data_IF_896253558243
#
_entry.id   IF_896253558243
#
_cell.length_a   1.000
_cell.length_b   1.000
_cell.length_c   1.000
_cell.angle_alpha   90.00
_cell.angle_beta   90.00
_cell.angle_gamma   90.00
#
_symmetry.space_group_name_H-M   'P 1'
#
loop_
_entity.id
_entity.type
_entity.pdbx_description
1 polymer ?
#
# COMPACT_ATOMS: atom_id res chain seq x y z
N UNK A 1 -22.64 -23.29 -10.91
CA UNK A 1 -21.90 -22.12 -10.31
C UNK A 1 -21.85 -22.76 -8.50
N UNK A 2 -23.59 -23.37 -8.16
CA UNK A 2 -23.76 -23.58 -6.95
C UNK A 2 -23.01 -25.02 -6.50
N UNK A 3 -23.14 -25.58 -7.51
CA UNK A 3 -22.94 -27.19 -7.31
C UNK A 3 -21.20 -27.34 -7.42
N UNK A 4 -20.51 -25.92 -7.77
CA UNK A 4 -19.21 -25.69 -7.67
C UNK A 4 -18.37 -25.22 -6.63
N UNK A 5 -19.18 -24.20 -5.61
CA UNK A 5 -18.89 -23.48 -4.58
C UNK A 5 -19.37 -24.81 -3.31
N UNK A 6 -20.37 -25.85 -3.39
CA UNK A 6 -20.79 -26.55 -2.81
C UNK A 6 -19.67 -27.88 -2.64
N UNK A 7 -19.28 -27.90 -3.56
CA UNK A 7 -17.74 -28.63 -3.76
C UNK A 7 -16.90 -28.06 -2.69
N UNK A 8 -16.42 -27.16 -3.53
CA UNK A 8 -15.37 -26.59 -2.77
C UNK A 8 -15.31 -26.47 -1.20
N UNK A 9 -16.49 -25.68 -0.65
CA UNK A 9 -17.23 -25.84 0.69
C UNK A 9 -16.81 -26.91 1.21
N UNK A 10 -16.82 -28.18 0.97
CA UNK A 10 -16.62 -29.12 1.29
C UNK A 10 -15.66 -30.23 1.74
N UNK A 11 -14.77 -29.28 0.25
CA UNK A 11 -13.26 -30.00 0.13
C UNK A 11 -12.61 -28.56 1.27
N UNK A 12 -12.79 -27.66 1.19
CA UNK A 12 -12.39 -26.66 2.53
C UNK A 12 -12.44 -26.97 3.73
N UNK A 13 -13.66 -27.38 3.86
CA UNK A 13 -13.89 -27.94 5.18
C UNK A 13 -12.93 -29.15 6.11
N UNK A 14 -13.18 -30.00 4.74
CA UNK A 14 -12.44 -31.64 5.11
C UNK A 14 -10.73 -31.05 5.32
N UNK A 15 -10.21 -29.95 4.65
CA UNK A 15 -8.68 -29.95 4.47
C UNK A 15 -8.49 -28.75 5.59
N UNK A 16 -9.69 -28.39 6.05
CA UNK A 16 -9.18 -27.10 7.01
C UNK A 16 -8.25 -27.70 8.32
N UNK A 17 -8.60 -28.69 8.56
CA UNK A 17 -7.76 -29.31 9.75
C UNK A 17 -5.81 -29.30 9.80
N UNK A 18 -5.76 -29.38 8.16
CA UNK A 18 -4.75 -29.73 7.09
C UNK A 18 -4.51 -28.12 7.17
N UNK A 19 -4.63 -27.37 7.02
CA UNK A 19 -3.97 -25.80 7.04
C UNK A 19 -3.23 -25.79 8.39
N UNK A 20 -2.33 -25.63 8.54
CA UNK A 20 -1.22 -25.27 9.23
C UNK A 20 -1.11 -23.64 8.95
N UNK A 21 -1.45 -23.02 9.19
CA UNK A 21 -0.77 -21.61 9.22
C UNK A 21 0.81 -21.30 9.24
N UNK A 22 1.97 -21.28 8.35
CA UNK A 22 3.27 -21.42 8.90
C UNK A 22 3.44 -20.17 9.89
N UNK A 23 4.62 -20.85 10.46
CA UNK A 23 4.79 -19.38 11.53
C UNK A 23 4.99 -18.42 10.86
N UNK A 24 4.31 -17.15 10.85
CA UNK A 24 4.33 -15.74 10.28
C UNK A 24 5.79 -15.15 11.49
N UNK A 25 6.66 -15.30 11.18
CA UNK A 25 7.83 -14.22 11.65
C UNK A 25 8.15 -13.31 10.56
N UNK A 26 8.11 -11.76 11.44
CA UNK A 26 7.69 -10.43 10.35
C UNK A 26 9.37 -10.51 10.16
N UNK A 27 9.84 -9.92 9.18
CA UNK A 27 10.54 -9.81 8.14
C UNK A 27 11.35 -8.83 9.46
N UNK A 28 13.33 -8.92 9.76
CA UNK A 28 13.99 -8.10 10.58
C UNK A 28 14.23 -6.88 9.41
N UNK A 29 13.36 -5.97 9.65
CA UNK A 29 13.46 -4.76 9.09
C UNK A 29 14.50 -4.20 10.29
N UNK A 30 15.43 -3.86 9.94
CA UNK A 30 16.56 -3.45 11.03
C UNK A 30 17.87 -3.89 10.43
N UNK A 31 18.93 -2.63 10.94
CA UNK A 31 20.19 -2.97 10.48
C UNK A 31 21.24 -2.56 9.89
N UNK A 32 20.60 -1.37 8.91
CA UNK A 32 21.57 -0.18 7.97
C UNK A 32 21.25 0.75 7.70
N UNK A 33 21.33 1.85 8.83
CA UNK A 33 21.57 3.30 8.70
C UNK A 33 22.29 3.62 8.07
N UNK A 34 22.64 3.81 6.55
CA UNK A 34 24.26 4.67 6.38
C UNK A 34 24.52 3.69 5.24
N UNK A 35 25.48 4.02 4.58
CA UNK A 35 26.22 3.63 3.48
C UNK A 35 25.38 3.75 2.29
N UNK A 36 25.63 2.50 1.07
CA UNK A 36 24.78 2.42 -0.33
C UNK A 36 23.29 2.57 0.18
N UNK A 37 22.92 3.13 -0.92
CA UNK A 37 21.30 2.63 -1.21
C UNK A 37 20.92 1.66 -1.69
N UNK A 38 20.29 0.55 -0.98
CA UNK A 38 19.86 -0.55 -1.25
C UNK A 38 17.89 -0.90 -0.29
N UNK A 39 17.59 -1.71 -1.57
CA UNK A 39 16.00 -2.36 -1.23
C UNK A 39 16.19 -2.18 0.40
N UNK A 40 17.38 -3.14 1.11
CA UNK A 40 17.37 -3.13 2.62
C UNK A 40 17.55 -1.99 3.07
N UNK A 41 18.25 -1.08 3.38
CA UNK A 41 18.61 0.22 3.67
C UNK A 41 17.34 1.08 3.88
N UNK A 42 16.67 1.10 2.28
CA UNK A 42 15.61 1.87 2.33
C UNK A 42 14.49 1.64 3.32
N UNK A 43 13.98 0.26 3.03
CA UNK A 43 12.98 -0.48 3.67
C UNK A 43 13.60 -0.37 5.62
N UNK A 44 14.53 -0.02 5.91
CA UNK A 44 15.01 0.22 7.47
C UNK A 44 15.02 1.64 7.33
N UNK A 45 14.89 2.36 6.35
CA UNK A 45 14.94 3.89 7.10
C UNK A 45 13.25 4.49 6.61
N UNK A 46 12.49 3.70 6.30
CA UNK A 46 11.64 3.80 5.92
C UNK A 46 10.59 3.38 6.92
N UNK A 47 11.10 2.10 7.71
CA UNK A 47 9.99 1.65 9.06
C UNK A 47 10.27 2.64 10.41
N UNK A 48 11.24 3.45 10.62
CA UNK A 48 11.96 4.51 11.59
C UNK A 48 11.34 5.62 11.21
N UNK A 49 11.11 6.12 10.27
CA UNK A 49 10.52 7.23 9.78
C UNK A 49 8.52 7.58 9.54
N UNK A 50 7.86 6.25 9.66
CA UNK A 50 6.29 6.29 9.76
C UNK A 50 6.43 6.62 11.26
N UNK A 51 5.19 7.32 11.34
CA UNK A 51 4.28 8.07 12.77
C UNK A 51 3.19 7.43 12.49
N UNK A 52 2.29 7.26 14.13
CA UNK A 52 1.46 7.27 14.17
C UNK A 52 0.35 8.27 13.43
N UNK A 53 -0.89 7.45 13.00
CA UNK A 53 -1.76 8.76 11.92
C UNK A 53 -1.36 8.81 10.82
N UNK A 54 -0.22 8.36 10.29
CA UNK A 54 0.08 8.70 9.19
C UNK A 54 -0.74 7.85 7.40
N UNK A 55 -0.91 8.33 6.66
CA UNK A 55 -1.91 7.51 5.43
C UNK A 55 -0.45 7.08 4.53
N UNK A 56 -0.19 5.86 4.60
CA UNK A 56 0.70 5.24 3.50
C UNK A 56 0.31 4.72 2.25
N UNK A 57 0.41 5.51 1.52
CA UNK A 57 0.29 4.52 -0.01
C UNK A 57 1.81 3.60 -0.77
N UNK A 58 1.60 2.59 -1.37
CA UNK A 58 2.82 1.80 -1.45
C UNK A 58 1.79 1.31 -3.32
N UNK A 59 2.80 1.86 -4.37
CA UNK A 59 2.36 1.33 -5.63
C UNK A 59 2.90 -0.17 -5.58
N UNK A 60 2.10 -0.51 -6.99
CA UNK A 60 2.17 -2.13 -7.31
C UNK A 60 3.26 -2.16 -7.95
N UNK A 61 4.88 -3.32 -7.36
CA UNK A 61 5.92 -3.35 -7.49
C UNK A 61 6.50 -3.52 -6.04
N UNK A 62 7.62 -3.40 -6.00
CA UNK A 62 8.61 -3.34 -4.80
C UNK A 62 8.60 -2.65 -3.91
N UNK A 63 7.88 -1.52 -3.86
CA UNK A 63 6.71 -0.76 -3.07
C UNK A 63 6.07 -1.79 -2.24
N UNK A 64 5.07 -2.07 -2.88
CA UNK A 64 3.66 -3.06 -2.42
C UNK A 64 4.24 -3.74 -1.33
N UNK A 65 5.57 -4.74 -2.16
CA UNK A 65 6.35 -5.77 -0.91
C UNK A 65 6.66 -5.41 0.27
N UNK A 66 7.15 -4.22 -0.31
CA UNK A 66 8.56 -3.37 0.91
C UNK A 66 7.68 -3.16 2.06
N UNK A 67 6.52 -2.48 1.56
CA UNK A 67 5.68 -2.14 2.70
C UNK A 67 4.63 -2.85 3.70
N UNK A 68 4.43 -4.12 2.60
CA UNK A 68 3.77 -5.87 3.21
C UNK A 68 4.76 -5.98 4.83
N UNK A 69 6.02 -6.00 4.44
CA UNK A 69 7.24 -6.10 5.35
C UNK A 69 7.00 -5.57 6.57
N UNK A 70 6.67 -4.28 6.64
CA UNK A 70 7.07 -3.32 7.47
C UNK A 70 5.96 -3.05 8.93
N UNK A 71 6.36 -2.82 9.92
CA UNK A 71 5.32 -2.64 11.50
C UNK A 71 4.72 -0.88 11.09
N UNK A 72 3.09 -1.35 11.06
CA UNK A 72 2.35 -0.27 10.96
C UNK A 72 2.50 0.74 12.65
N UNK A 73 2.75 1.84 12.62
CA UNK A 73 2.04 2.93 13.88
C UNK A 73 0.76 2.63 14.07
N UNK A 74 0.41 2.96 15.40
CA UNK A 74 -0.77 3.47 15.32
C UNK A 74 -1.66 3.84 14.56
N UNK A 75 -2.74 4.06 14.76
CA UNK A 75 -3.71 4.39 13.72
C UNK A 75 -3.10 5.20 12.10
N UNK A 76 -1.94 4.12 11.81
CA UNK A 76 -1.83 4.40 10.43
C UNK A 76 -2.99 3.62 9.47
N UNK A 77 -3.00 3.81 8.35
CA UNK A 77 -3.68 4.12 7.46
C UNK A 77 -3.24 3.53 6.18
N UNK A 78 -3.06 1.92 6.08
CA UNK A 78 -2.26 1.82 4.52
C UNK A 78 -3.31 1.45 3.19
N UNK A 79 -3.01 2.12 1.91
CA UNK A 79 -3.99 2.08 0.76
C UNK A 79 -2.84 1.59 0.26
N UNK A 80 -2.82 -0.06 -0.28
CA UNK A 80 -2.51 -0.84 -1.60
C UNK A 80 -3.94 -1.46 -2.64
N UNK A 81 -3.54 -1.86 -4.01
CA UNK A 81 -4.68 -2.40 -4.65
C UNK A 81 -3.62 -3.82 -5.08
N UNK A 82 -3.84 -4.86 -4.26
CA UNK A 82 -3.33 -6.16 -4.65
C UNK A 82 -3.93 -6.76 -6.04
N UNK A 83 -5.58 -6.27 -5.81
CA UNK A 83 -5.80 -7.32 -6.49
C UNK A 83 -6.10 -6.81 -8.21
N UNK A 84 -6.75 -5.13 -8.62
CA UNK A 84 -6.53 -4.65 -9.25
C UNK A 84 -5.19 -4.28 -10.20
N UNK A 85 -4.06 -3.85 -8.98
CA UNK A 85 -3.04 -4.00 -9.78
C UNK A 85 -2.62 -2.86 -10.42
N UNK A 86 -2.98 -2.00 -11.15
CA UNK A 86 -2.65 -0.78 -11.94
C UNK A 86 -1.94 0.12 -11.51
N UNK A 87 -0.48 -0.03 -12.00
CA UNK A 87 0.47 0.81 -11.43
C UNK A 87 0.31 2.07 -11.79
N UNK A 88 1.12 2.95 -11.15
CA UNK A 88 0.53 4.75 -11.19
C UNK A 88 -0.62 5.08 -10.71
N UNK A 89 -1.34 4.15 -9.57
CA UNK A 89 -2.99 4.59 -9.12
C UNK A 89 -2.66 5.19 -7.84
N UNK A 90 -1.21 5.19 -7.04
CA UNK A 90 -1.33 5.57 -5.98
C UNK A 90 -0.35 7.21 -5.94
N UNK A 91 -0.11 7.60 -6.82
CA UNK A 91 -0.22 8.96 -7.18
C UNK A 91 -1.24 10.00 -6.94
N UNK A 92 -2.79 10.00 -7.58
CA UNK A 92 -3.57 10.45 -8.04
C UNK A 92 -4.24 9.84 -6.57
N UNK A 93 -4.07 8.73 -5.81
CA UNK A 93 -4.65 8.48 -4.95
C UNK A 93 -4.47 9.52 -3.44
N UNK A 94 -2.89 9.22 -3.72
CA UNK A 94 -2.42 10.01 -2.56
C UNK A 94 -2.62 11.61 -2.25
N UNK A 95 -3.03 12.42 -3.91
CA UNK A 95 -3.34 13.59 -3.99
C UNK A 95 -5.07 13.56 -3.14
N UNK A 96 -5.59 12.59 -3.71
CA UNK A 96 -7.39 12.69 -3.11
C UNK A 96 -7.26 12.61 -1.56
N UNK A 97 -6.44 11.45 -1.09
CA UNK A 97 -6.34 11.39 0.50
C UNK A 97 -5.57 12.54 1.01
N UNK A 98 -4.77 13.21 0.58
CA UNK A 98 -4.23 14.54 0.98
C UNK A 98 -5.40 15.68 1.62
N UNK A 99 -6.19 15.41 0.16
CA UNK A 99 -7.71 16.53 0.28
C UNK A 99 -8.53 16.18 1.48
N UNK A 100 -8.88 14.91 1.10
CA UNK A 100 -9.89 14.27 2.26
C UNK A 100 -9.59 14.35 3.79
N UNK A 101 -7.99 14.44 3.89
CA UNK A 101 -7.40 14.71 5.48
C UNK A 101 -6.09 15.32 5.71
N UNK A 102 -6.52 17.00 5.36
CA UNK A 102 -5.61 17.70 5.27
C UNK A 102 -4.77 17.60 6.65
N UNK A 103 -4.94 17.13 7.19
CA UNK A 103 -4.02 17.34 8.98
C UNK A 103 -3.62 16.00 9.29
N UNK A 104 -3.59 14.62 8.38
CA UNK A 104 -2.91 13.68 8.58
C UNK A 104 -1.52 13.67 7.25
N UNK A 105 -0.82 13.45 7.65
CA UNK A 105 0.87 13.10 6.70
C UNK A 105 0.23 12.07 5.92
N UNK A 106 0.28 12.45 4.62
CA UNK A 106 0.48 11.06 3.54
C UNK A 106 2.15 10.57 2.93
N UNK A 107 1.81 9.38 3.26
CA UNK A 107 3.47 9.43 3.04
C UNK A 107 3.28 8.46 1.75
N UNK A 108 3.94 8.98 0.25
CA UNK A 108 3.66 8.17 -1.18
C UNK A 108 4.85 7.41 -1.20
N UNK A 109 4.92 5.96 -1.15
CA UNK A 109 5.88 5.22 -1.87
C UNK A 109 5.50 4.48 -3.15
N UNK A 110 5.93 5.14 -4.48
CA UNK A 110 5.86 4.75 -5.94
C UNK A 110 6.92 4.80 -6.45
N UNK A 111 7.42 3.41 -7.29
CA UNK A 111 8.02 3.39 -8.63
C UNK A 111 8.45 4.03 -9.64
N UNK A 112 9.24 4.88 -10.04
CA UNK A 112 9.11 5.94 -11.14
C UNK A 112 8.64 5.45 -12.20
N UNK A 113 8.24 4.48 -12.99
CA UNK A 113 8.07 4.00 -14.02
C UNK A 113 6.31 3.83 -13.65
N UNK A 114 5.85 3.59 -12.55
CA UNK A 114 4.64 3.66 -12.25
C UNK A 114 4.18 5.17 -11.64
N UNK A 115 4.96 6.34 -11.54
CA UNK A 115 5.39 7.68 -11.32
C UNK A 115 4.85 8.44 -12.81
N UNK A 116 5.60 7.91 -13.84
CA UNK A 116 5.34 8.47 -14.81
C UNK A 116 4.16 8.07 -15.91
N UNK A 117 3.65 7.04 -15.26
CA UNK A 117 1.99 6.96 -15.81
C UNK A 117 0.96 7.91 -15.70
N UNK A 118 1.40 8.61 -14.24
CA UNK A 118 0.38 9.57 -14.20
C UNK A 118 0.61 11.28 -13.42
N UNK A 119 1.94 11.37 -13.60
CA UNK A 119 2.64 12.27 -13.23
C UNK A 119 2.55 13.96 -14.01
N UNK A 120 2.13 12.96 -15.78
CA UNK A 120 1.81 13.87 -16.50
C UNK A 120 0.06 14.07 -16.88
N UNK A 121 -0.26 13.40 -16.73
CA UNK A 121 -1.86 12.56 -17.42
C UNK A 121 -2.97 13.12 -16.14
N UNK A 122 -4.52 12.60 -17.19
CA UNK A 122 -5.54 12.81 -16.45
C UNK A 122 -5.56 12.00 -14.94
N UNK A 123 -5.33 11.44 -14.58
CA UNK A 123 -5.01 11.22 -13.12
C UNK A 123 -4.84 12.37 -11.93
N UNK A 124 -3.74 12.98 -12.38
CA UNK A 124 -3.64 13.82 -10.97
C UNK A 124 -4.99 15.10 -11.35
N UNK A 125 -4.83 15.57 -12.66
CA UNK A 125 -6.13 16.82 -13.01
C UNK A 125 -7.43 16.23 -12.51
N UNK A 126 -7.76 14.86 -12.70
CA UNK A 126 -9.28 14.15 -12.26
C UNK A 126 -9.01 14.41 -10.38
N UNK A 127 -7.70 13.64 -10.17
CA UNK A 127 -7.82 14.45 -8.22
C UNK A 127 -8.40 16.02 -8.64
N UNK A 128 -7.22 16.59 -8.77
CA UNK A 128 -7.63 18.13 -8.42
C UNK A 128 -9.23 18.23 -8.63
N UNK A 129 -9.45 18.32 -9.78
CA UNK A 129 -11.33 18.29 -10.17
C UNK A 129 -11.62 18.20 -9.08
N UNK A 130 -11.56 16.39 -8.77
CA UNK A 130 -12.44 16.59 -7.83
C UNK A 130 -12.38 16.94 -6.54
N UNK A 131 -11.04 17.12 -6.03
CA UNK A 131 -10.76 18.07 -5.09
C UNK A 131 -11.75 19.52 -4.73
N UNK A 132 -11.06 20.72 -5.75
CA UNK A 132 -11.92 21.80 -5.79
C UNK A 132 -13.32 21.13 -5.76
N UNK A 133 -14.21 20.61 -6.58
CA UNK A 133 -15.37 20.34 -6.56
C UNK A 133 -15.63 19.93 -4.81
N UNK A 134 -15.29 19.70 -3.92
CA UNK A 134 -15.65 19.57 -2.21
C UNK A 134 -15.44 20.35 -1.56
N UNK A 135 -14.42 21.08 -2.04
CA UNK A 135 -14.47 22.83 -1.31
C UNK A 135 -15.46 24.22 -2.08
N UNK A 136 -15.60 23.98 -2.92
CA UNK A 136 -17.10 24.79 -3.03
C UNK A 136 -18.64 24.47 -2.86
N UNK A 137 -18.75 23.47 -2.15
CA UNK A 137 -19.85 22.68 -1.44
C UNK A 137 -19.89 23.20 0.32
#
# INVERSE_FOLDING_TARGET
MDQALAVLIGLSASLAAEWTLPPVSLPEVGGATGGALTQKSFWSTVQEQLRPGDIILADQGTAAFGVAALRLPSDATLLVQPLWGSIGFTLPAAYGAQTAAPDRRVVLIIGDGAAQLTIQGDGLDAARQAAAAHSAA
#
